data_IF_483955079445
#
_entry.id   IF_483955079445
#
_cell.length_a   1.000
_cell.length_b   1.000
_cell.length_c   1.000
_cell.angle_alpha   90.00
_cell.angle_beta   90.00
_cell.angle_gamma   90.00
#
_symmetry.space_group_name_H-M   'P 1'
#
loop_
_entity.id
_entity.type
_entity.pdbx_description
1 polymer ?
#
# COMPACT_ATOMS: atom_id res chain seq x y z
N UNK A 1 20.32 30.68 11.11
CA UNK A 1 19.90 29.91 12.46
C UNK A 1 20.58 29.59 13.41
N UNK A 2 21.88 28.55 12.17
CA UNK A 2 22.98 27.91 12.90
C UNK A 2 24.05 29.00 13.12
N UNK A 3 24.10 30.20 12.81
CA UNK A 3 25.31 30.44 13.81
C UNK A 3 24.60 31.43 14.85
N UNK A 4 23.76 31.88 14.59
CA UNK A 4 23.06 32.24 15.91
C UNK A 4 22.62 30.88 17.33
N UNK A 5 22.38 30.04 16.84
CA UNK A 5 22.76 29.03 17.86
C UNK A 5 24.16 28.16 18.08
N UNK A 6 25.12 28.60 17.85
CA UNK A 6 26.36 28.47 17.94
C UNK A 6 27.27 29.77 18.65
N UNK A 7 26.80 30.97 18.63
CA UNK A 7 26.73 31.92 19.20
C UNK A 7 26.36 32.41 20.45
N UNK A 8 25.04 31.68 20.66
CA UNK A 8 24.46 31.34 22.21
C UNK A 8 24.58 30.24 22.68
N UNK A 9 25.58 29.44 22.24
CA UNK A 9 26.18 27.73 22.91
C UNK A 9 25.17 26.76 22.39
N UNK A 10 23.85 27.19 22.05
CA UNK A 10 23.01 26.08 21.65
C UNK A 10 23.09 24.96 20.59
N UNK A 11 22.73 23.53 21.03
CA UNK A 11 22.89 22.76 20.22
C UNK A 11 21.55 21.79 20.12
N UNK A 12 21.52 21.66 18.63
CA UNK A 12 20.41 20.95 18.35
C UNK A 12 20.14 19.89 19.45
N UNK A 13 19.06 19.11 19.84
CA UNK A 13 18.88 17.78 20.17
C UNK A 13 19.13 16.93 18.96
N UNK A 14 19.42 16.38 18.24
CA UNK A 14 19.49 15.04 17.69
C UNK A 14 18.96 13.39 18.36
N UNK A 15 17.75 13.63 18.22
CA UNK A 15 17.30 11.99 19.33
C UNK A 15 17.37 11.33 17.54
N UNK A 16 18.42 10.99 17.71
CA UNK A 16 18.78 9.64 17.15
C UNK A 16 18.16 8.61 17.37
N UNK A 17 16.88 8.12 16.85
CA UNK A 17 15.81 6.87 17.08
C UNK A 17 16.74 6.00 16.28
N UNK A 18 17.33 5.14 16.65
CA UNK A 18 17.60 3.75 16.06
C UNK A 18 17.02 2.91 16.22
N UNK A 19 15.90 2.84 15.15
CA UNK A 19 15.10 2.14 15.23
C UNK A 19 15.92 0.90 14.94
N UNK A 20 16.05 -0.35 15.52
CA UNK A 20 16.41 -1.64 15.40
C UNK A 20 15.39 -2.59 14.78
N UNK A 21 16.11 -2.74 13.20
CA UNK A 21 14.97 -3.19 12.22
C UNK A 21 14.88 -4.82 12.31
N UNK A 22 13.81 -5.64 13.09
CA UNK A 22 13.78 -7.12 13.33
C UNK A 22 14.04 -7.37 11.92
N UNK A 23 15.32 -8.52 11.92
CA UNK A 23 15.52 -9.28 10.42
C UNK A 23 15.92 -8.41 9.33
N UNK A 24 16.49 -8.10 9.44
CA UNK A 24 17.99 -6.73 8.79
C UNK A 24 18.15 -7.57 7.64
N UNK A 25 18.59 -9.00 7.35
CA UNK A 25 19.00 -9.85 6.60
C UNK A 25 17.75 -10.51 5.64
N UNK A 26 16.35 -10.37 6.13
CA UNK A 26 15.58 -10.50 5.37
C UNK A 26 14.96 -9.60 4.49
N UNK A 27 15.11 -7.95 5.15
CA UNK A 27 15.14 -6.73 4.55
C UNK A 27 15.83 -6.45 3.59
N UNK A 28 17.03 -6.76 3.52
CA UNK A 28 17.80 -6.76 2.43
C UNK A 28 18.01 -7.66 1.55
N UNK A 29 17.28 -8.82 1.93
CA UNK A 29 17.40 -10.11 0.92
C UNK A 29 15.98 -10.03 0.05
N UNK A 30 14.47 -9.18 0.24
CA UNK A 30 14.06 -8.83 -0.10
C UNK A 30 13.34 -9.03 -1.76
N UNK A 31 14.52 -8.87 -1.96
CA UNK A 31 14.10 -8.76 -3.97
C UNK A 31 14.45 -7.17 -4.40
N UNK A 32 14.55 -7.60 -5.54
CA UNK A 32 14.50 -6.19 -6.30
C UNK A 32 13.30 -5.65 -6.50
N UNK A 33 13.58 -4.46 -6.96
CA UNK A 33 12.58 -3.54 -7.54
C UNK A 33 12.02 -3.90 -9.07
N UNK A 34 11.63 -4.73 -9.52
CA UNK A 34 11.48 -5.13 -10.79
C UNK A 34 10.81 -3.85 -11.89
N UNK A 35 9.66 -3.06 -10.92
CA UNK A 35 9.09 -2.19 -11.40
C UNK A 35 9.94 -1.15 -12.72
N UNK A 36 11.24 -0.87 -12.41
CA UNK A 36 11.99 -0.02 -12.30
C UNK A 36 12.09 -0.08 -14.09
N UNK A 37 12.59 -1.47 -14.17
CA UNK A 37 12.87 -1.87 -15.45
C UNK A 37 11.58 -2.28 -16.42
N UNK A 38 10.11 -2.32 -15.53
CA UNK A 38 9.27 -2.96 -16.12
C UNK A 38 8.86 -1.84 -17.40
N UNK A 39 7.89 -1.94 -18.36
CA UNK A 39 7.30 -1.34 -18.88
C UNK A 39 6.00 -0.30 -18.34
N UNK A 40 5.39 0.33 -18.70
CA UNK A 40 4.13 0.73 -17.76
C UNK A 40 3.39 -0.31 -17.87
N UNK A 41 2.30 -0.52 -17.18
CA UNK A 41 1.18 -1.61 -17.85
C UNK A 41 0.37 -1.11 -18.65
N UNK A 42 0.14 -2.21 -19.75
CA UNK A 42 -0.79 -1.55 -20.47
C UNK A 42 -2.57 -2.36 -20.26
N UNK A 43 -2.63 -3.32 -19.50
CA UNK A 43 -3.34 -3.52 -19.11
C UNK A 43 -4.06 -3.69 -17.76
N UNK A 44 -4.81 -4.18 -17.36
CA UNK A 44 -5.03 -4.85 -15.84
C UNK A 44 -4.70 -5.86 -15.85
N UNK A 45 -4.08 -6.29 -14.50
CA UNK A 45 -3.80 -7.38 -13.97
C UNK A 45 -2.42 -7.91 -14.54
N UNK A 46 -1.58 -7.04 -14.76
CA UNK A 46 0.09 -6.56 -15.06
C UNK A 46 0.87 -6.30 -14.13
N UNK A 47 0.76 -5.74 -13.18
CA UNK A 47 1.28 -5.21 -12.21
C UNK A 47 0.46 -4.40 -10.97
N UNK A 48 0.57 -5.07 -9.80
CA UNK A 48 -0.25 -4.64 -8.31
C UNK A 48 0.62 -4.53 -7.48
N UNK A 49 0.19 -3.20 -7.14
CA UNK A 49 1.01 -2.74 -5.63
C UNK A 49 -0.25 -3.34 -4.67
N UNK A 50 0.70 -3.27 -3.34
CA UNK A 50 0.32 -3.15 -2.13
C UNK A 50 1.06 -2.64 -1.03
N UNK A 51 0.43 -2.16 -0.07
CA UNK A 51 0.66 -0.77 1.31
C UNK A 51 0.43 -1.15 2.58
N UNK A 52 0.62 -0.99 3.41
CA UNK A 52 -0.40 -0.84 4.85
C UNK A 52 0.07 0.58 5.00
N UNK A 53 -1.03 1.28 5.85
CA UNK A 53 -1.50 2.26 6.55
C UNK A 53 -2.00 1.91 8.20
N UNK A 54 -2.01 2.97 8.21
CA UNK A 54 -3.09 2.90 9.97
C UNK A 54 -3.60 4.29 10.12
N UNK A 55 -4.84 3.97 11.00
CA UNK A 55 -5.76 4.90 11.21
C UNK A 55 -6.44 4.58 12.93
N UNK A 56 -6.67 5.84 13.62
CA UNK A 56 -6.68 5.90 14.84
C UNK A 56 -8.31 5.93 15.08
N UNK A 57 -9.03 4.47 15.86
CA UNK A 57 -9.62 4.40 16.16
C UNK A 57 -9.75 4.71 17.86
N UNK A 58 -11.04 6.03 18.16
CA UNK A 58 -10.74 5.95 20.15
C UNK A 58 -9.00 6.10 20.23
N UNK A 59 -8.32 5.16 21.07
CA UNK A 59 -7.09 5.38 21.91
C UNK A 59 -6.30 4.73 20.86
N UNK A 60 -6.57 3.33 19.44
CA UNK A 60 -5.99 2.28 19.57
C UNK A 60 -5.78 2.46 17.79
N UNK A 61 -4.53 1.97 17.10
CA UNK A 61 -4.42 2.18 15.62
C UNK A 61 -5.08 0.75 15.04
N UNK A 62 -5.29 0.61 13.96
CA UNK A 62 -6.54 0.07 12.82
C UNK A 62 -5.54 -0.14 11.67
N UNK A 63 -5.12 -0.82 11.58
CA UNK A 63 -4.03 -1.20 9.98
C UNK A 63 -4.96 -1.37 9.14
N UNK A 64 -4.77 -1.05 7.97
CA UNK A 64 -5.58 -1.00 6.66
C UNK A 64 -4.73 -1.46 6.14
N UNK A 65 -4.61 -2.45 4.80
CA UNK A 65 -4.36 -3.20 4.23
C UNK A 65 -5.04 -3.14 2.53
N UNK A 66 -4.23 -2.62 1.62
CA UNK A 66 -4.89 -2.36 0.41
C UNK A 66 -3.69 -3.43 -0.70
N UNK A 67 -4.58 -3.55 -2.09
CA UNK A 67 -4.11 -4.18 -3.13
C UNK A 67 -4.72 -3.24 -4.26
N UNK A 68 -4.18 -2.52 -5.23
CA UNK A 68 -4.57 -1.97 -6.02
C UNK A 68 -4.15 -2.16 -7.90
N UNK A 69 -4.61 -2.26 -8.56
CA UNK A 69 -3.97 -2.71 -9.95
C UNK A 69 -3.68 -1.04 -9.87
N UNK A 70 -2.53 -1.50 -11.13
CA UNK A 70 -1.67 -0.36 -11.22
C UNK A 70 -2.32 0.44 -12.67
N UNK A 71 -2.86 -0.18 -13.61
CA UNK A 71 -3.36 0.10 -14.74
C UNK A 71 -4.47 0.99 -14.56
N UNK A 72 -5.85 0.48 -13.92
CA UNK A 72 -6.76 1.16 -13.79
C UNK A 72 -6.55 1.54 -12.35
N UNK A 73 -5.98 1.74 -11.51
CA UNK A 73 -5.98 2.23 -9.94
C UNK A 73 -6.95 1.74 -9.30
N UNK A 74 -7.52 0.53 -9.63
CA UNK A 74 -8.90 0.45 -8.24
C UNK A 74 -8.09 -0.43 -7.54
N UNK A 75 -8.79 -0.47 -6.26
CA UNK A 75 -8.21 -0.89 -5.70
C UNK A 75 -9.06 -2.30 -5.43
N UNK A 76 -8.25 -3.05 -5.93
CA UNK A 76 -8.88 -4.98 -6.11
C UNK A 76 -9.59 -5.01 -4.89
N UNK A 77 -8.86 -5.04 -3.40
CA UNK A 77 -8.97 -5.46 -2.25
C UNK A 77 -8.61 -4.55 -1.32
N UNK A 78 -9.09 -4.48 0.48
CA UNK A 78 -8.83 -4.11 1.51
C UNK A 78 -9.12 -5.50 2.44
N UNK A 79 -8.16 -5.01 3.41
CA UNK A 79 -8.60 -5.41 5.05
C UNK A 79 -8.13 -4.63 6.17
N UNK A 80 -8.97 -4.75 7.16
CA UNK A 80 -9.02 -4.01 8.40
C UNK A 80 -8.81 -4.92 9.38
N UNK A 81 -7.56 -4.50 10.51
CA UNK A 81 -6.50 -5.22 11.19
C UNK A 81 -6.24 -4.86 12.40
N UNK A 82 -5.87 -5.68 13.18
CA UNK A 82 -5.77 -5.08 14.49
C UNK A 82 -4.23 -5.22 14.66
N UNK A 83 -3.67 -5.84 14.13
CA UNK A 83 -2.07 -6.72 14.06
C UNK A 83 -1.86 -6.14 12.85
N UNK A 84 0.12 -6.20 12.17
CA UNK A 84 0.44 -6.00 11.04
C UNK A 84 1.09 -7.24 10.62
N UNK A 85 0.87 -8.73 10.37
CA UNK A 85 1.63 -9.93 10.29
C UNK A 85 0.77 -10.28 8.78
N UNK A 86 1.81 -11.41 8.46
CA UNK A 86 1.64 -11.80 7.11
C UNK A 86 0.36 -12.80 7.01
N UNK A 87 -0.55 -13.04 8.41
CA UNK A 87 -1.64 -14.07 8.74
C UNK A 87 -2.69 -12.68 8.50
N UNK A 88 -2.27 -11.54 8.56
CA UNK A 88 -3.31 -10.52 8.00
C UNK A 88 -3.55 -10.34 6.35
N UNK A 89 -2.03 -10.48 5.62
CA UNK A 89 -1.87 -9.77 3.89
C UNK A 89 -2.38 -10.87 3.76
N UNK A 90 -1.95 -12.30 4.23
CA UNK A 90 -2.74 -13.51 3.44
C UNK A 90 -3.96 -13.62 2.87
N UNK A 91 -4.87 -13.45 4.05
CA UNK A 91 -6.34 -13.78 3.26
C UNK A 91 -6.78 -12.99 2.25
N UNK A 92 -6.33 -11.65 2.91
CA UNK A 92 -6.87 -10.60 1.47
C UNK A 92 -6.28 -11.09 -0.14
N UNK A 93 -4.69 -11.42 -0.01
CA UNK A 93 -4.30 -11.64 -1.31
C UNK A 93 -4.73 -13.07 -1.97
N UNK A 94 -4.85 -14.02 -1.39
CA UNK A 94 -5.55 -14.90 -1.75
C UNK A 94 -7.24 -14.45 -2.22
N UNK A 95 -7.79 -13.90 -1.39
CA UNK A 95 -8.70 -13.42 -1.94
C UNK A 95 -9.06 -12.53 -3.22
N UNK A 96 -8.19 -11.80 -3.49
CA UNK A 96 -8.04 -10.69 -4.69
C UNK A 96 -7.44 -11.68 -5.91
N UNK A 97 -6.50 -12.75 -5.57
CA UNK A 97 -5.70 -13.55 -6.93
C UNK A 97 -7.37 -14.71 -6.91
N UNK A 98 -8.10 -14.61 -6.17
CA UNK A 98 -9.17 -15.87 -6.48
C UNK A 98 -10.28 -15.22 -7.27
N UNK A 99 -10.51 -13.75 -6.99
CA UNK A 99 -11.22 -13.21 -7.88
C UNK A 99 -10.88 -12.68 -9.17
N UNK A 100 -9.41 -12.37 -8.91
CA UNK A 100 -8.68 -11.67 -10.59
C UNK A 100 -8.55 -12.90 -11.16
N UNK A 101 -7.94 -13.87 -10.86
CA UNK A 101 -7.05 -14.93 -11.72
C UNK A 101 -6.06 -14.22 -12.46
N UNK A 102 -4.97 -13.66 -11.89
CA UNK A 102 -4.31 -13.11 -12.46
C UNK A 102 -3.14 -14.12 -13.26
N UNK A 103 -2.74 -13.68 -14.73
CA UNK A 103 -1.70 -14.72 -15.62
C UNK A 103 -0.48 -14.78 -14.77
N UNK A 104 0.51 -15.86 -15.17
CA UNK A 104 1.70 -16.09 -14.79
C UNK A 104 2.51 -14.60 -15.15
N UNK A 105 3.78 -13.94 -14.49
CA UNK A 105 4.31 -12.82 -14.85
C UNK A 105 3.42 -11.77 -13.85
N UNK A 106 2.76 -11.90 -13.67
CA UNK A 106 2.25 -10.39 -12.99
C UNK A 106 3.00 -9.79 -11.84
N UNK A 107 3.32 -8.58 -11.87
CA UNK A 107 4.50 -8.12 -10.74
C UNK A 107 3.28 -7.80 -9.37
N UNK A 108 3.78 -8.23 -8.44
CA UNK A 108 3.20 -7.95 -7.09
C UNK A 108 4.03 -6.98 -6.29
N UNK A 109 3.96 -6.05 -6.43
CA UNK A 109 4.79 -5.00 -6.16
C UNK A 109 4.48 -4.57 -4.56
N UNK A 110 5.52 -4.38 -3.56
CA UNK A 110 5.73 -3.79 -2.00
C UNK A 110 6.42 -3.15 -1.34
N UNK A 111 6.07 -2.32 -0.44
CA UNK A 111 7.17 -2.04 0.28
C UNK A 111 8.41 -2.94 1.32
N UNK A 112 8.95 -2.99 1.53
CA UNK A 112 9.81 -4.20 2.18
C UNK A 112 9.28 -4.43 4.02
N UNK A 113 8.35 -3.74 3.87
CA UNK A 113 7.14 -4.30 5.25
C UNK A 113 7.46 -5.78 5.92
N UNK A 114 7.72 -6.41 7.08
CA UNK A 114 8.05 -7.43 7.28
C UNK A 114 6.85 -8.67 6.97
N UNK A 115 5.61 -7.95 6.97
CA UNK A 115 4.50 -8.57 6.72
C UNK A 115 4.45 -9.16 5.15
N UNK A 116 4.83 -8.33 4.36
CA UNK A 116 4.78 -8.56 2.93
C UNK A 116 5.98 -9.69 2.29
N UNK A 117 7.33 -9.28 2.95
CA UNK A 117 8.47 -9.94 2.96
C UNK A 117 8.50 -11.56 3.23
N UNK A 118 6.98 -11.87 4.36
CA UNK A 118 7.75 -13.04 5.12
C UNK A 118 7.22 -14.31 4.15
N UNK A 119 7.61 -15.25 4.21
CA UNK A 119 8.20 -16.65 3.46
C UNK A 119 7.25 -16.92 3.16
N UNK A 120 5.73 -17.22 4.09
CA UNK A 120 3.92 -17.45 3.78
C UNK A 120 3.80 -16.89 2.24
N UNK A 121 3.92 -15.32 1.89
CA UNK A 121 3.40 -14.65 1.77
C UNK A 121 4.11 -14.89 0.31
N UNK A 122 5.58 -14.99 -0.13
CA UNK A 122 6.09 -15.14 -1.03
C UNK A 122 6.26 -16.53 -1.21
N UNK A 123 6.06 -17.29 -1.03
CA UNK A 123 4.87 -18.71 -1.06
C UNK A 123 4.09 -18.92 -1.72
N UNK A 124 2.98 -18.15 -1.30
CA UNK A 124 1.50 -17.67 -2.42
C UNK A 124 1.66 -17.24 -3.49
N UNK A 125 2.84 -15.85 -3.76
CA UNK A 125 2.71 -15.59 -4.77
C UNK A 125 3.33 -16.24 -5.92
N UNK A 126 4.17 -17.54 -5.38
CA UNK A 126 5.49 -18.22 -6.50
C UNK A 126 4.51 -19.50 -6.86
N UNK A 127 3.28 -19.98 -5.64
CA UNK A 127 2.54 -20.93 -5.94
C UNK A 127 1.32 -20.45 -7.42
N UNK A 128 1.47 -18.98 -7.69
CA UNK A 128 0.51 -18.34 -8.43
C UNK A 128 1.16 -17.74 -9.62
N UNK A 129 2.37 -18.11 -9.59
CA UNK A 129 3.58 -17.08 -10.54
C UNK A 129 3.24 -16.31 -10.65
N UNK A 130 3.17 -15.41 -9.55
CA UNK A 130 3.53 -13.79 -9.47
C UNK A 130 4.92 -13.17 -9.15
N UNK A 131 5.41 -12.51 -9.38
CA UNK A 131 7.01 -12.17 -9.92
C UNK A 131 6.60 -10.86 -8.34
N UNK A 132 7.23 -11.00 -7.50
CA UNK A 132 7.37 -10.28 -6.70
C UNK A 132 8.64 -9.05 -6.55
N UNK A 133 8.08 -8.03 -6.34
CA UNK A 133 8.95 -6.74 -6.60
C UNK A 133 8.90 -5.92 -5.18
N UNK A 134 10.11 -5.40 -4.82
CA UNK A 134 9.92 -4.59 -3.58
C UNK A 134 11.05 -3.29 -4.12
N UNK A 135 10.12 -2.10 -3.17
CA UNK A 135 11.27 -0.94 -2.90
C UNK A 135 12.41 -1.20 -3.07
N UNK A 136 13.37 -0.10 -3.66
CA UNK A 136 14.68 -0.04 -3.42
C UNK A 136 15.09 0.60 -1.84
N UNK A 137 15.72 0.19 -0.77
CA UNK A 137 16.35 0.62 0.08
C UNK A 137 15.91 2.25 0.63
N UNK A 138 15.53 2.50 0.85
CA UNK A 138 15.34 4.23 1.28
C UNK A 138 14.75 4.66 -0.05
N UNK A 139 14.41 4.11 -0.66
CA UNK A 139 13.28 4.68 -1.84
C UNK A 139 11.79 4.95 -1.62
N UNK A 140 10.85 5.64 -0.76
CA UNK A 140 9.62 5.24 -0.71
C UNK A 140 8.65 5.52 -1.71
N UNK A 141 9.35 6.84 -2.37
CA UNK A 141 8.67 7.10 -4.06
C UNK A 141 8.18 5.74 -4.93
N UNK A 142 8.89 4.45 -4.91
CA UNK A 142 8.87 3.38 -5.87
C UNK A 142 7.26 2.83 -5.60
N UNK A 143 6.90 3.43 -4.45
CA UNK A 143 5.34 3.12 -4.41
C UNK A 143 4.62 3.75 -4.61
N UNK A 144 4.68 5.12 -5.27
CA UNK A 144 3.96 6.36 -4.94
C UNK A 144 2.15 5.98 -5.84
N UNK A 145 1.87 5.13 -5.91
CA UNK A 145 0.29 5.21 -6.42
C UNK A 145 -0.48 4.87 -5.07
N UNK A 146 0.18 3.81 -4.17
CA UNK A 146 -0.28 3.72 -2.73
C UNK A 146 -0.38 4.67 -1.53
N UNK A 147 1.18 5.83 -2.18
CA UNK A 147 1.39 6.79 -1.25
C UNK A 147 -0.11 8.15 -1.86
N UNK A 148 -0.25 7.94 -3.05
CA UNK A 148 -1.27 8.94 -3.90
C UNK A 148 -3.07 8.56 -3.05
N UNK A 149 -2.87 7.31 -3.38
CA UNK A 149 -4.26 6.57 -2.64
C UNK A 149 -4.69 6.70 -1.23
N UNK A 150 -3.07 6.65 -0.50
CA UNK A 150 -3.85 6.99 1.14
C UNK A 150 -3.29 8.72 1.48
N UNK A 151 -2.87 9.32 0.52
CA UNK A 151 -2.92 10.45 0.87
C UNK A 151 -4.68 10.84 0.87
N UNK A 152 -5.21 10.97 -0.58
CA UNK A 152 -6.63 10.91 -1.10
C UNK A 152 -7.42 10.46 0.36
N UNK A 153 -7.09 9.24 0.69
CA UNK A 153 -8.36 8.58 1.84
C UNK A 153 -8.18 9.48 2.95
N UNK A 154 -6.88 9.50 3.15
CA UNK A 154 -6.98 10.22 4.77
C UNK A 154 -7.31 11.64 4.23
N UNK A 155 -6.84 12.18 3.37
CA UNK A 155 -7.30 14.02 3.14
C UNK A 155 -8.82 13.76 2.95
N UNK A 156 -9.87 13.02 2.60
CA UNK A 156 -10.82 12.96 1.71
C UNK A 156 -12.13 12.53 3.11
N UNK A 157 -11.94 11.30 3.65
CA UNK A 157 -11.98 10.47 4.74
C UNK A 157 -11.88 10.10 5.81
N UNK A 158 -10.94 10.28 6.45
CA UNK A 158 -9.80 10.48 7.73
C UNK A 158 -10.23 11.90 8.61
N UNK A 159 -9.45 12.48 7.61
CA UNK A 159 -8.93 14.07 8.02
C UNK A 159 -10.11 14.39 8.65
N UNK A 160 -9.87 14.97 10.09
CA UNK A 160 -11.26 16.10 10.85
C UNK A 160 -12.62 14.82 11.86
N UNK A 161 -12.32 13.84 10.93
CA UNK A 161 -12.97 12.50 12.02
C UNK A 161 -12.58 11.96 12.52
N UNK A 162 -13.41 11.39 13.93
CA UNK A 162 -12.78 10.50 15.10
C UNK A 162 -13.99 9.15 14.56
N UNK A 163 -13.08 8.12 15.05
CA UNK A 163 -13.78 6.66 14.87
C UNK A 163 -13.92 6.60 16.45
N UNK A 164 -15.28 5.70 16.96
CA UNK A 164 -15.34 5.49 17.82
C UNK A 164 -15.83 3.94 18.05
N UNK A 165 -15.62 3.44 16.61
CA UNK A 165 -15.27 1.91 16.76
C UNK A 165 -14.42 1.22 15.22
N UNK A 166 -14.14 0.08 15.89
CA UNK A 166 -13.56 -0.35 14.29
C UNK A 166 -14.71 -0.61 13.41
N UNK A 167 -16.21 -0.90 13.80
CA UNK A 167 -17.33 -1.42 13.00
C UNK A 167 -17.81 0.01 12.20
N UNK A 168 -18.00 1.61 12.86
CA UNK A 168 -17.74 2.67 12.27
C UNK A 168 -16.89 3.19 11.23
N UNK A 169 -15.01 2.45 11.35
CA UNK A 169 -14.25 2.46 10.29
C UNK A 169 -14.63 1.97 9.34
N UNK A 170 -14.91 1.09 9.55
CA UNK A 170 -15.22 -0.58 8.34
C UNK A 170 -16.30 -0.01 7.60
N UNK A 171 -17.26 0.62 7.90
CA UNK A 171 -17.98 1.13 7.08
C UNK A 171 -17.99 2.35 6.10
N UNK A 172 -17.28 3.51 6.94
CA UNK A 172 -16.72 4.47 6.31
C UNK A 172 -15.87 4.18 5.52
N UNK A 173 -14.51 2.97 5.48
CA UNK A 173 -14.18 2.67 4.07
C UNK A 173 -14.39 2.21 3.24
N UNK A 174 -15.75 0.95 3.34
CA UNK A 174 -16.16 0.64 2.39
C UNK A 174 -17.22 1.36 1.62
N UNK A 175 -17.79 2.30 2.14
CA UNK A 175 -18.55 3.52 1.45
C UNK A 175 -17.48 4.12 0.39
N UNK A 176 -16.09 4.89 1.25
CA UNK A 176 -15.38 5.47 0.65
C UNK A 176 -14.18 4.48 -0.27
N UNK A 177 -13.94 3.58 -0.45
CA UNK A 177 -13.07 2.32 -1.45
C UNK A 177 -14.19 1.63 -2.33
N UNK A 178 -14.98 1.24 -1.65
CA UNK A 178 -16.32 0.62 -2.60
C UNK A 178 -16.93 1.30 -3.39
N UNK A 179 -17.62 2.30 -2.48
CA UNK A 179 -18.43 3.48 -3.08
C UNK A 179 -18.17 4.58 -4.13
N UNK A 180 -17.46 5.26 -3.41
CA UNK A 180 -16.22 6.57 -3.84
C UNK A 180 -15.59 6.17 -4.87
N UNK A 181 -14.17 5.55 -4.18
CA UNK A 181 -13.03 5.91 -5.27
C UNK A 181 -13.04 4.74 -5.81
N UNK A 182 -13.90 3.95 -6.00
CA UNK A 182 -13.69 2.86 -7.46
C UNK A 182 -14.69 3.26 -8.35
N UNK A 183 -15.73 3.84 -7.83
CA UNK A 183 -16.69 4.56 -8.66
C UNK A 183 -17.32 5.56 -8.95
N UNK A 184 -16.91 6.52 -8.20
CA UNK A 184 -17.19 7.76 -8.74
C UNK A 184 -16.46 8.59 -9.00
N UNK A 185 -14.94 8.38 -8.11
CA UNK A 185 -13.52 9.81 -7.88
C UNK A 185 -12.84 9.29 -9.20
N UNK A 186 -13.14 10.64 -9.77
CA UNK A 186 -12.01 10.66 -11.06
C UNK A 186 -10.73 11.13 -10.71
N UNK A 187 -9.65 10.10 -11.79
CA UNK A 187 -8.58 9.93 -11.48
C UNK A 187 -8.42 10.91 -12.66
N UNK A 188 -6.93 11.45 -12.49
CA UNK A 188 -6.23 12.73 -13.57
C UNK A 188 -5.36 11.51 -14.58
N UNK A 189 -4.51 10.72 -13.63
CA UNK A 189 -3.70 9.22 -14.14
C UNK A 189 -4.49 8.20 -15.64
N UNK A 190 -5.59 8.61 -15.23
CA UNK A 190 -6.36 7.39 -15.75
C UNK A 190 -7.46 8.32 -16.61
N UNK A 191 -6.75 9.44 -17.42
CA UNK A 191 -7.85 10.48 -18.52
C UNK A 191 -9.24 10.98 -17.78
N UNK A 192 -9.48 10.92 -16.36
CA UNK A 192 -10.07 11.69 -15.29
C UNK A 192 -11.69 10.40 -15.71
N UNK A 193 -11.26 9.64 -15.57
CA UNK A 193 -12.05 8.26 -15.41
C UNK A 193 -12.30 7.60 -13.82
N UNK A 194 -13.43 7.03 -13.48
CA UNK A 194 -13.35 6.42 -12.15
C UNK A 194 -12.61 4.82 -13.01
N UNK A 195 -12.14 4.49 -11.55
CA UNK A 195 -11.57 2.86 -11.92
C UNK A 195 -12.04 1.85 -12.54
N UNK A 196 -13.63 1.94 -11.95
CA UNK A 196 -14.32 0.58 -12.42
C UNK A 196 -14.57 1.19 -13.91
N UNK A 197 -15.35 1.84 -14.59
CA UNK A 197 -15.30 2.40 -15.91
C UNK A 197 -14.29 2.16 -16.83
N UNK A 198 -12.89 2.67 -16.12
CA UNK A 198 -11.71 2.73 -16.73
C UNK A 198 -11.49 1.42 -17.08
N UNK A 199 -11.56 -0.12 -16.26
CA UNK A 199 -11.29 -1.49 -16.77
C UNK A 199 -12.36 -1.98 -17.32
N UNK A 200 -13.36 -1.14 -17.93
CA UNK A 200 -14.64 -1.71 -18.48
C UNK A 200 -14.38 -1.65 -20.09
N UNK A 201 -13.75 -0.33 -19.86
CA UNK A 201 -13.52 0.23 -21.44
C UNK A 201 -12.50 -0.99 -22.19
N UNK A 202 -11.42 -1.46 -20.90
CA UNK A 202 -10.49 -1.22 -21.37
C UNK A 202 -10.13 -3.58 -21.63
N UNK A 203 -11.49 -3.87 -21.10
CA UNK A 203 -11.89 -5.23 -21.26
C UNK A 203 -12.03 -5.39 -22.70
#
# INVERSE_FOLDING_TARGET
>A
VARLMRESGLKGRVVTVTRRTPNLRRFQQAGENLRLNAPAPQKCDEQWVADLTYIKVNKRYQYLITIMDVYSRKILGWSLCVTRTADDVLPLLRRVIRKRKPRPGLIFHTDRGIEFIANVVQSELKKHGLERSHNRIGHCTDNAHMESFYHSLKGEMVRGRKFNSTGELRSALSSYIDGFYNRSRLHSGIGYTNPIDYEARAA
#
